data_IF_747829925750
#
_entry.id   IF_747829925750
#
_cell.length_a   1.000
_cell.length_b   1.000
_cell.length_c   1.000
_cell.angle_alpha   90.00
_cell.angle_beta   90.00
_cell.angle_gamma   90.00
#
_symmetry.space_group_name_H-M   'P 1'
#
loop_
_entity.id
_entity.type
_entity.pdbx_description
1 polymer ?
#
# COMPACT_ATOMS: atom_id res chain seq x y z
N UNK A 1 60.43 25.31 -10.29
CA UNK A 1 58.57 24.70 -10.52
C UNK A 1 57.57 25.56 -10.63
N UNK A 2 56.95 25.69 -11.60
CA UNK A 2 56.31 26.32 -12.44
C UNK A 2 54.82 26.34 -11.33
N UNK A 3 54.27 27.76 -10.51
CA UNK A 3 53.23 27.41 -9.75
C UNK A 3 51.69 27.99 -11.00
N UNK A 4 51.13 26.82 -10.92
CA UNK A 4 49.78 27.39 -11.88
C UNK A 4 48.77 27.93 -11.32
N UNK A 5 48.97 29.40 -10.80
CA UNK A 5 47.59 30.09 -10.40
C UNK A 5 46.62 29.74 -10.93
N UNK A 6 45.67 29.38 -10.98
CA UNK A 6 44.05 29.06 -11.37
C UNK A 6 43.04 29.79 -10.63
N UNK A 7 42.73 30.46 -11.71
CA UNK A 7 41.36 31.88 -11.20
C UNK A 7 40.41 31.23 -11.05
N UNK A 8 39.71 30.89 -10.54
CA UNK A 8 38.48 30.06 -10.24
C UNK A 8 37.79 31.17 -10.15
N UNK A 9 36.44 31.01 -11.88
CA UNK A 9 36.01 31.73 -12.35
C UNK A 9 34.45 31.06 -11.61
N UNK A 10 33.67 31.35 -10.67
CA UNK A 10 32.30 31.47 -9.96
C UNK A 10 31.42 30.61 -11.41
N UNK A 11 31.19 29.61 -11.62
CA UNK A 11 30.27 29.18 -12.65
C UNK A 11 28.87 29.44 -12.20
N UNK A 12 28.06 30.90 -12.03
CA UNK A 12 27.31 31.24 -12.26
C UNK A 12 26.07 30.72 -13.37
N UNK A 13 26.62 29.70 -13.92
CA UNK A 13 25.24 28.75 -14.22
C UNK A 13 24.30 28.17 -13.56
N UNK A 14 22.91 28.82 -13.54
CA UNK A 14 22.07 28.48 -13.05
C UNK A 14 22.05 26.71 -13.72
N UNK A 15 22.25 26.00 -12.91
CA UNK A 15 22.20 24.51 -12.90
C UNK A 15 20.66 23.94 -14.08
N UNK A 16 20.86 23.59 -14.81
CA UNK A 16 20.01 23.06 -15.66
C UNK A 16 19.23 21.76 -15.47
N UNK A 17 18.15 22.39 -13.94
CA UNK A 17 17.22 21.33 -13.42
C UNK A 17 16.26 20.66 -14.50
N UNK A 18 16.99 18.98 -15.17
CA UNK A 18 16.02 18.65 -16.23
C UNK A 18 14.56 18.08 -15.25
N UNK A 19 13.78 18.30 -15.93
CA UNK A 19 11.99 17.42 -15.36
C UNK A 19 11.47 16.50 -16.21
N UNK A 20 11.11 15.54 -15.89
CA UNK A 20 10.70 14.64 -16.96
C UNK A 20 8.82 14.60 -16.51
N UNK A 21 8.43 14.74 -17.50
CA UNK A 21 6.78 14.80 -17.36
C UNK A 21 6.28 13.63 -17.06
N UNK A 22 5.39 13.13 -16.10
CA UNK A 22 4.68 12.23 -15.94
C UNK A 22 3.48 11.78 -16.95
N UNK A 23 3.48 11.24 -17.55
CA UNK A 23 2.25 10.74 -18.71
C UNK A 23 1.34 9.54 -17.74
N UNK A 24 0.23 10.33 -18.07
CA UNK A 24 -0.70 9.19 -16.99
C UNK A 24 -1.43 9.80 -15.81
N UNK A 25 -1.99 8.56 -14.73
CA UNK A 25 -2.79 9.25 -13.64
C UNK A 25 -1.74 8.73 -12.05
N UNK A 26 -0.85 9.49 -12.66
CA UNK A 26 0.18 9.25 -11.58
C UNK A 26 -0.43 9.99 -9.68
N UNK A 27 -1.61 9.21 -9.38
CA UNK A 27 -1.88 9.51 -8.12
C UNK A 27 -1.01 9.36 -6.99
N UNK A 28 -0.63 10.06 -6.00
CA UNK A 28 -0.18 9.94 -4.81
C UNK A 28 -0.87 10.48 -3.54
N UNK A 29 -0.02 9.93 -2.54
CA UNK A 29 -0.97 10.05 -1.04
C UNK A 29 0.06 11.24 -0.08
N UNK A 30 -0.64 12.58 -0.14
CA UNK A 30 -0.20 13.49 0.93
C UNK A 30 -0.24 13.34 2.17
N UNK A 31 0.53 13.12 3.60
CA UNK A 31 0.35 12.62 4.68
C UNK A 31 0.52 14.41 5.00
N UNK A 32 -0.45 15.09 5.99
CA UNK A 32 -0.59 16.48 6.70
C UNK A 32 -0.90 16.19 8.16
N UNK A 33 -0.05 15.76 8.62
CA UNK A 33 -0.59 15.59 10.02
C UNK A 33 -1.38 14.41 10.05
N UNK A 34 -2.62 14.14 10.93
CA UNK A 34 -3.58 13.00 10.41
C UNK A 34 -4.44 12.65 9.57
N UNK A 35 -4.43 14.08 8.40
CA UNK A 35 -5.01 13.44 7.17
C UNK A 35 -4.13 13.73 6.25
N UNK A 36 -4.90 12.33 5.20
CA UNK A 36 -4.04 12.07 4.06
C UNK A 36 -5.05 13.11 2.94
N UNK A 37 -4.19 13.67 1.97
CA UNK A 37 -4.55 14.15 0.67
C UNK A 37 -3.98 13.65 -0.34
N UNK A 38 -5.24 13.39 -1.37
CA UNK A 38 -5.17 13.10 -2.84
C UNK A 38 -4.42 13.95 -3.79
N UNK A 39 -3.22 13.39 -4.33
CA UNK A 39 -2.57 14.20 -4.96
C UNK A 39 -2.12 13.41 -6.41
N UNK A 40 -1.37 14.50 -7.53
CA UNK A 40 -1.11 13.84 -8.80
C UNK A 40 0.48 14.13 -9.21
N UNK A 41 1.30 13.48 -9.65
CA UNK A 41 2.11 13.85 -9.35
C UNK A 41 2.76 13.95 -10.91
N UNK A 42 3.06 15.33 -11.55
CA UNK A 42 3.30 15.70 -12.92
C UNK A 42 4.53 16.14 -13.59
N UNK A 43 5.40 15.97 -12.46
CA UNK A 43 6.73 16.36 -13.35
C UNK A 43 7.62 15.69 -12.01
N UNK A 44 8.50 15.08 -12.24
CA UNK A 44 10.01 14.18 -11.65
C UNK A 44 10.84 14.60 -11.75
N UNK A 45 12.23 15.02 -10.95
CA UNK A 45 13.18 15.55 -11.07
C UNK A 45 14.20 14.89 -10.43
N UNK A 46 15.66 14.67 -10.55
CA UNK A 46 16.60 13.97 -9.43
C UNK A 46 16.39 14.14 -8.00
N UNK A 47 16.05 15.58 -7.99
CA UNK A 47 15.55 16.11 -6.55
C UNK A 47 14.07 16.59 -5.88
N UNK A 48 13.39 16.12 -6.77
CA UNK A 48 11.91 16.01 -5.70
C UNK A 48 11.16 16.25 -7.22
N UNK A 49 9.58 16.76 -6.59
CA UNK A 49 8.47 16.82 -7.83
C UNK A 49 7.64 17.87 -7.78
N UNK A 50 7.05 17.95 -9.21
CA UNK A 50 5.96 18.77 -8.91
C UNK A 50 4.45 18.41 -8.54
N UNK A 51 3.90 18.06 -7.60
CA UNK A 51 2.39 17.98 -7.38
C UNK A 51 1.35 18.94 -8.10
N UNK A 52 0.32 18.34 -8.51
CA UNK A 52 -1.02 18.73 -8.99
C UNK A 52 -1.94 18.47 -7.36
N UNK A 53 -2.36 19.44 -7.06
CA UNK A 53 -3.50 19.81 -5.98
C UNK A 53 -4.70 20.09 -6.74
N UNK A 54 -5.85 19.86 -5.61
CA UNK A 54 -7.15 20.12 -5.88
C UNK A 54 -7.02 21.82 -5.21
N UNK A 55 -7.38 22.86 -6.01
CA UNK A 55 -7.59 24.40 -4.92
C UNK A 55 -7.85 24.36 -3.72
N UNK A 56 -9.03 23.48 -3.22
CA UNK A 56 -9.44 23.66 -1.48
C UNK A 56 -8.10 22.84 -0.87
N UNK A 57 -7.03 22.23 -1.02
CA UNK A 57 -6.43 21.32 -0.51
C UNK A 57 -4.71 22.50 -0.35
N UNK A 58 -4.52 23.27 -1.60
CA UNK A 58 -4.10 24.32 -1.32
C UNK A 58 -3.37 24.95 0.49
N UNK A 59 -5.24 25.69 0.31
CA UNK A 59 -4.80 25.76 1.71
C UNK A 59 -4.21 25.21 3.28
N UNK A 60 -3.99 24.16 3.19
CA UNK A 60 -4.03 22.99 4.23
C UNK A 60 -2.15 22.77 4.18
N UNK A 61 -1.58 22.97 3.14
CA UNK A 61 -0.19 22.62 3.11
C UNK A 61 0.42 24.09 3.36
N UNK A 62 1.45 23.81 4.16
CA UNK A 62 2.21 25.00 4.68
C UNK A 62 3.75 25.01 4.04
N UNK A 63 3.93 26.18 3.64
CA UNK A 63 5.56 26.06 2.56
C UNK A 63 6.68 25.63 3.84
N UNK A 64 7.89 25.17 3.49
CA UNK A 64 8.80 24.88 4.36
C UNK A 64 8.72 23.74 5.23
N UNK A 65 7.50 23.09 5.61
CA UNK A 65 6.70 21.55 6.56
C UNK A 65 7.38 20.77 5.67
N UNK A 66 8.01 19.60 6.28
CA UNK A 66 8.26 18.30 6.52
C UNK A 66 6.60 17.51 6.06
N UNK A 67 6.86 17.00 4.90
CA UNK A 67 5.45 15.91 4.68
C UNK A 67 6.14 14.18 4.68
N UNK A 68 5.36 13.29 4.86
CA UNK A 68 5.34 12.14 3.96
C UNK A 68 4.57 12.23 3.03
N UNK A 69 5.00 11.77 1.51
CA UNK A 69 4.10 11.32 0.79
C UNK A 69 4.57 9.67 0.02
N UNK A 70 3.63 9.47 -0.44
CA UNK A 70 3.61 7.62 -0.93
C UNK A 70 3.09 8.25 -2.24
N UNK A 71 4.22 7.52 -2.88
CA UNK A 71 4.32 7.65 -4.65
C UNK A 71 4.94 6.35 -4.60
N UNK A 72 3.94 5.09 -5.73
CA UNK A 72 4.51 4.06 -6.28
C UNK A 72 5.39 2.99 -5.32
N UNK A 73 4.50 2.67 -4.53
CA UNK A 73 5.38 1.90 -3.24
C UNK A 73 6.26 2.63 -2.19
N UNK A 74 6.50 3.70 -2.74
CA UNK A 74 7.85 4.19 -1.36
C UNK A 74 6.94 5.42 -1.05
N UNK A 75 7.61 5.60 0.01
CA UNK A 75 7.52 6.52 1.64
C UNK A 75 8.73 7.50 1.39
N UNK A 76 8.58 8.94 0.98
CA UNK A 76 9.35 9.72 0.53
C UNK A 76 8.54 11.04 1.53
N UNK A 77 9.90 11.24 2.55
CA UNK A 77 9.55 12.52 3.26
C UNK A 77 9.99 13.85 2.23
N UNK A 78 9.22 14.90 2.11
CA UNK A 78 8.99 15.69 1.32
C UNK A 78 9.29 17.14 1.82
N UNK A 79 9.77 18.40 1.12
CA UNK A 79 9.12 19.86 1.67
C UNK A 79 8.45 20.52 0.66
N UNK A 80 7.56 20.93 0.81
CA UNK A 80 7.25 22.13 0.13
C UNK A 80 7.70 23.36 -0.59
N UNK A 81 8.48 23.54 -1.57
CA UNK A 81 8.77 24.91 -1.93
C UNK A 81 8.30 26.18 -2.34
N UNK A 82 7.94 25.94 -3.32
CA UNK A 82 7.28 26.84 -3.97
C UNK A 82 5.59 26.57 -4.76
N UNK A 83 4.76 27.26 -4.77
CA UNK A 83 3.33 26.90 -5.23
C UNK A 83 3.93 27.47 -6.91
N UNK A 84 3.67 27.18 -7.82
CA UNK A 84 3.75 27.38 -9.80
C UNK A 84 2.53 27.54 -9.56
N UNK A 85 2.30 28.96 -10.71
CA UNK A 85 0.90 29.15 -10.94
C UNK A 85 0.22 27.92 -11.98
N UNK A 86 -1.31 27.92 -11.34
CA UNK A 86 -2.10 26.92 -11.89
C UNK A 86 -1.58 26.62 -13.33
N UNK A 87 -1.65 25.39 -13.69
CA UNK A 87 -2.16 24.88 -15.52
C UNK A 87 -3.17 24.09 -15.75
N UNK A 88 -3.92 24.87 -16.15
CA UNK A 88 -5.68 24.18 -16.79
C UNK A 88 -6.37 23.82 -15.39
N UNK A 89 -6.22 25.48 -14.39
CA UNK A 89 -6.43 25.54 -13.30
C UNK A 89 -6.22 24.29 -12.23
N UNK A 90 -5.55 23.54 -12.33
CA UNK A 90 -4.66 22.77 -11.36
C UNK A 90 -3.65 23.39 -10.45
N UNK A 91 -3.77 23.77 -9.44
CA UNK A 91 -2.27 24.66 -8.91
C UNK A 91 -1.62 23.29 -8.49
N UNK A 92 -0.81 23.24 -8.78
CA UNK A 92 1.32 22.90 -8.86
C UNK A 92 1.85 23.35 -7.87
N UNK A 93 2.36 22.43 -7.21
CA UNK A 93 3.16 22.43 -5.37
C UNK A 93 4.58 21.84 -6.16
N UNK A 94 5.75 22.50 -6.34
CA UNK A 94 6.98 22.36 -6.35
C UNK A 94 7.80 21.78 -5.03
N UNK A 95 8.07 20.71 -4.68
CA UNK A 95 8.22 20.09 -3.59
C UNK A 95 9.74 19.08 -3.80
N UNK A 96 10.74 19.20 -2.70
CA UNK A 96 12.03 18.84 -3.09
C UNK A 96 11.94 17.30 -1.57
N UNK A 97 12.40 16.19 -2.06
CA UNK A 97 12.68 15.29 -1.43
C UNK A 97 13.54 15.60 -0.40
N UNK A 98 13.46 15.19 0.64
CA UNK A 98 14.61 15.20 1.72
C UNK A 98 15.34 13.59 2.16
N UNK A 99 14.26 12.76 2.49
CA UNK A 99 14.43 11.21 2.16
C UNK A 99 13.70 10.27 1.63
N UNK A 100 14.31 9.59 1.52
CA UNK A 100 13.32 8.39 0.96
C UNK A 100 13.64 6.96 1.78
N UNK A 101 12.52 6.76 2.66
CA UNK A 101 12.16 5.29 3.43
C UNK A 101 12.27 3.84 2.61
N UNK A 102 13.54 3.36 3.67
CA UNK A 102 13.20 1.92 2.71
C UNK A 102 12.11 1.04 2.65
N UNK A 103 11.58 0.56 1.88
CA UNK A 103 10.15 -0.31 1.22
C UNK A 103 10.08 -1.02 2.50
N UNK A 104 9.02 -1.02 3.31
CA UNK A 104 8.54 -1.69 4.41
C UNK A 104 8.63 -3.31 3.82
N UNK A 105 9.46 -3.95 4.39
CA UNK A 105 9.22 -5.16 3.78
C UNK A 105 8.24 -6.07 4.47
N UNK A 106 7.37 -6.01 3.83
CA UNK A 106 5.92 -6.71 4.40
C UNK A 106 6.34 -8.22 4.59
N UNK A 107 6.19 -8.56 5.73
CA UNK A 107 6.03 -9.84 6.73
C UNK A 107 4.84 -10.86 5.90
N UNK A 108 5.24 -11.41 4.83
CA UNK A 108 3.94 -12.06 4.60
C UNK A 108 3.86 -13.44 5.45
N UNK A 109 3.05 -13.41 6.15
CA UNK A 109 3.25 -14.69 6.96
C UNK A 109 2.52 -16.12 6.08
N UNK A 110 2.64 -16.81 5.12
CA UNK A 110 2.32 -17.52 4.08
C UNK A 110 2.07 -18.85 5.17
N UNK A 111 1.00 -18.89 5.39
CA UNK A 111 0.49 -20.47 6.02
C UNK A 111 0.61 -21.36 5.00
N UNK A 112 1.84 -22.48 5.50
CA UNK A 112 1.96 -23.74 4.59
C UNK A 112 0.86 -23.98 3.84
N UNK A 113 -0.36 -23.93 3.69
CA UNK A 113 -1.30 -24.68 3.11
C UNK A 113 -2.45 -23.89 2.56
N UNK A 114 -1.48 -22.32 2.46
CA UNK A 114 -2.92 -21.08 1.39
C UNK A 114 -1.79 -21.09 -0.18
N UNK A 115 -2.44 -21.82 -1.52
CA UNK A 115 -1.46 -21.36 -2.40
C UNK A 115 -2.25 -19.79 -2.28
N UNK A 116 -0.92 -19.39 -2.65
CA UNK A 116 -0.94 -17.66 -2.80
C UNK A 116 -2.12 -17.40 -3.18
N UNK A 117 -2.79 -16.84 -3.26
CA UNK A 117 -3.81 -15.83 -4.29
C UNK A 117 -3.34 -14.63 -3.77
N UNK A 118 -2.81 -13.82 -4.82
CA UNK A 118 -2.57 -12.73 -4.37
C UNK A 118 -4.36 -11.89 -4.51
N UNK A 119 -4.12 -11.28 -3.64
CA UNK A 119 -5.64 -10.77 -3.21
C UNK A 119 -5.26 -9.02 -3.82
N UNK A 120 -5.38 -9.37 -5.19
CA UNK A 120 -5.78 -8.06 -5.56
C UNK A 120 -7.23 -7.22 -5.01
N UNK A 121 -6.87 -5.73 -4.44
CA UNK A 121 -8.07 -5.66 -3.83
C UNK A 121 -9.28 -4.99 -4.96
N UNK A 122 -10.36 -6.08 -4.77
CA UNK A 122 -11.52 -5.75 -5.26
C UNK A 122 -12.51 -5.38 -3.84
N UNK A 123 -12.93 -4.29 -4.21
CA UNK A 123 -14.01 -3.91 -3.27
C UNK A 123 -15.53 -4.70 -3.44
N UNK A 124 -15.75 -5.51 -2.66
CA UNK A 124 -16.86 -6.28 -2.17
C UNK A 124 -16.44 -7.30 -1.26
N UNK A 125 -15.70 -7.13 0.01
CA UNK A 125 -15.23 -8.40 0.51
C UNK A 125 -15.62 -8.67 1.89
N UNK A 126 -17.32 -7.58 1.69
CA UNK A 126 -18.20 -7.60 2.76
C UNK A 126 -19.44 -9.02 3.14
N UNK A 127 -19.98 -9.38 2.07
CA UNK A 127 -20.79 -10.43 1.73
C UNK A 127 -19.71 -11.56 1.48
N UNK A 128 -19.08 -11.97 1.40
CA UNK A 128 -18.76 -13.13 1.22
C UNK A 128 -18.03 -13.75 2.59
N UNK A 129 -17.24 -12.77 2.98
CA UNK A 129 -16.55 -12.98 4.30
C UNK A 129 -17.77 -12.95 5.54
N UNK A 130 -18.63 -12.34 4.97
CA UNK A 130 -19.85 -12.54 6.65
C UNK A 130 -20.90 -14.00 5.75
N UNK A 131 -20.57 -14.17 4.35
CA UNK A 131 -21.93 -15.94 4.39
C UNK A 131 -20.32 -16.93 4.96
N UNK A 132 -19.32 -16.82 4.69
CA UNK A 132 -18.42 -17.77 5.27
C UNK A 132 -18.07 -17.65 7.21
N UNK A 133 -17.94 -16.95 7.49
CA UNK A 133 -18.38 -16.56 8.79
C UNK A 133 -19.43 -17.46 9.65
N UNK A 134 -20.44 -16.71 8.77
CA UNK A 134 -22.41 -17.03 9.21
C UNK A 134 -22.71 -18.86 8.93
N UNK A 135 -21.81 -19.16 7.66
CA UNK A 135 -22.06 -20.76 7.77
C UNK A 135 -21.28 -21.76 8.72
N UNK A 136 -19.97 -21.15 9.05
CA UNK A 136 -18.99 -21.46 10.10
C UNK A 136 -19.49 -21.52 11.61
N UNK A 137 -19.62 -20.54 11.87
CA UNK A 137 -20.81 -20.63 12.97
C UNK A 137 -22.28 -21.49 13.36
N UNK A 138 -22.92 -21.63 11.93
CA UNK A 138 -23.92 -22.50 12.51
C UNK A 138 -23.22 -23.84 12.26
N UNK A 139 -21.80 -24.41 11.53
CA UNK A 139 -21.80 -25.55 11.90
C UNK A 139 -21.30 -26.14 13.03
N UNK A 140 -20.59 -24.81 13.61
CA UNK A 140 -20.32 -25.16 15.24
C UNK A 140 -21.45 -25.31 15.93
N UNK A 141 -22.23 -24.64 15.78
CA UNK A 141 -23.26 -25.00 16.33
C UNK A 141 -24.01 -25.85 16.22
N UNK A 142 -24.14 -26.45 14.61
CA UNK A 142 -24.57 -28.32 14.91
C UNK A 142 -23.75 -29.45 15.20
N UNK A 143 -22.47 -28.66 16.43
CA UNK A 143 -21.23 -29.86 16.25
C UNK A 143 -21.36 -29.77 17.77
N UNK A 144 -22.01 -28.83 18.64
CA UNK A 144 -22.43 -28.69 19.74
C UNK A 144 -23.07 -30.28 20.25
N UNK A 145 -22.51 -30.84 21.10
CA UNK A 145 -23.20 -31.91 21.79
C UNK A 145 -24.81 -31.64 22.80
N UNK A 146 -25.91 -32.05 21.96
CA UNK A 146 -27.38 -31.52 22.63
C UNK A 146 -27.99 -31.04 21.33
N UNK A 147 -27.50 -30.24 20.80
CA UNK A 147 -28.45 -29.43 19.72
C UNK A 147 -28.38 -30.31 18.76
N UNK A 148 -27.67 -31.32 17.93
CA UNK A 148 -27.55 -32.12 17.14
C UNK A 148 -28.15 -33.33 17.46
N UNK A 149 -28.34 -33.89 18.56
CA UNK A 149 -28.90 -35.00 19.57
C UNK A 149 -30.58 -34.71 18.77
N UNK A 150 -31.21 -33.45 18.85
CA UNK A 150 -32.40 -33.63 19.03
C UNK A 150 -32.72 -32.76 17.91
N UNK A 151 -31.89 -33.12 16.71
CA UNK A 151 -31.88 -33.02 15.29
C UNK A 151 -31.87 -33.83 14.34
N UNK A 152 -31.62 -35.09 15.21
CA UNK A 152 -31.52 -36.39 14.20
C UNK A 152 -30.50 -36.28 13.45
N UNK A 153 -29.51 -35.79 13.42
CA UNK A 153 -28.56 -35.75 12.55
C UNK A 153 -27.37 -36.67 12.64
N UNK A 154 -26.88 -36.58 14.65
CA UNK A 154 -25.82 -37.36 14.68
C UNK A 154 -25.36 -38.66 14.34
N UNK A 155 -25.59 -39.39 13.80
CA UNK A 155 -25.18 -40.82 13.52
C UNK A 155 -24.44 -40.41 12.33
N UNK A 156 -25.39 -39.43 11.06
CA UNK A 156 -24.34 -39.14 9.95
C UNK A 156 -23.38 -38.19 10.05
N UNK A 157 -23.20 -37.45 11.17
CA UNK A 157 -22.19 -36.49 11.32
C UNK A 157 -21.09 -36.88 11.83
N UNK A 158 -21.40 -38.32 12.19
CA UNK A 158 -19.87 -38.85 13.23
C UNK A 158 -19.61 -39.82 11.92
N UNK A 159 -20.17 -40.33 11.65
CA UNK A 159 -19.73 -41.23 10.28
C UNK A 159 -18.75 -40.27 9.16
N UNK A 160 -19.28 -39.28 8.83
CA UNK A 160 -18.36 -38.33 8.36
C UNK A 160 -17.79 -37.68 8.60
N UNK A 161 -17.00 -37.38 10.28
CA UNK A 161 -15.99 -37.36 10.85
C UNK A 161 -14.80 -38.74 11.20
N UNK A 162 -15.76 -39.53 11.13
CA UNK A 162 -14.83 -41.04 11.18
C UNK A 162 -14.18 -40.96 10.15
N UNK A 163 -15.08 -40.92 8.62
CA UNK A 163 -14.37 -41.33 7.18
C UNK A 163 -13.09 -40.16 6.97
N UNK A 164 -13.30 -39.04 7.43
CA UNK A 164 -12.51 -37.84 7.45
C UNK A 164 -10.99 -38.00 8.38
N UNK A 165 -11.58 -38.59 9.63
CA UNK A 165 -10.12 -38.19 10.23
C UNK A 165 -8.91 -39.91 10.03
N UNK A 166 -9.91 -40.82 9.47
CA UNK A 166 -9.33 -41.89 8.60
C UNK A 166 -8.62 -41.44 7.17
N UNK A 167 -8.85 -40.81 6.48
CA UNK A 167 -8.42 -39.89 5.31
C UNK A 167 -7.69 -38.80 5.64
N UNK A 168 -7.47 -38.30 6.39
CA UNK A 168 -5.70 -37.37 7.24
C UNK A 168 -5.22 -37.90 7.83
N UNK A 169 -5.68 -39.19 7.91
CA UNK A 169 -4.25 -39.97 9.15
C UNK A 169 -3.59 -40.65 8.20
N UNK A 170 -4.20 -41.34 7.15
CA UNK A 170 -3.47 -42.06 5.73
C UNK A 170 -2.71 -40.63 4.99
N UNK A 171 -3.36 -39.74 4.78
CA UNK A 171 -2.63 -38.52 4.20
C UNK A 171 -0.98 -38.26 5.05
N UNK A 172 -1.12 -38.21 6.01
CA UNK A 172 -0.25 -37.84 7.26
C UNK A 172 1.01 -38.70 7.47
N UNK A 173 0.36 -39.95 7.64
CA UNK A 173 1.29 -41.45 7.20
C UNK A 173 2.47 -41.50 5.63
N UNK A 174 1.35 -41.06 4.54
CA UNK A 174 1.64 -41.03 3.50
C UNK A 174 2.76 -39.63 3.11
N UNK A 175 3.08 -38.39 3.89
CA UNK A 175 4.13 -37.53 3.95
C UNK A 175 5.25 -37.58 4.84
N UNK A 176 4.65 -38.90 5.31
CA UNK A 176 5.80 -39.05 6.52
C UNK A 176 6.72 -40.65 5.85
N UNK A 177 6.72 -41.22 5.23
CA UNK A 177 7.54 -42.15 4.48
C UNK A 177 7.64 -41.13 3.35
#
# INVERSE_FOLDING_TARGET
MAEHLYKVVPNTAQEKIYRCKVVGNAAATLFVGPRSLKVFVRETCGGGFTLGLDPKQVKKIKLGTRYELHYDDRRLLITPQVFVPSVEGEPRLQVVTVHEYEPKKRWAFRLPFTKGQQVKKHETIGSAAAYGGFVLVLFCVMALPGVGDKLGTAPRIEAALNLMAKNFSDVFKSVRS
#
